data_IF_552363970295
#
_entry.id   IF_552363970295
#
_cell.length_a   1.000
_cell.length_b   1.000
_cell.length_c   1.000
_cell.angle_alpha   90.00
_cell.angle_beta   90.00
_cell.angle_gamma   90.00
#
_symmetry.space_group_name_H-M   'P 1'
#
loop_
_entity.id
_entity.type
_entity.pdbx_description
1 polymer ?
#
# COMPACT_ATOMS: atom_id res chain seq x y z
N UNK A 1 -23.76 4.53 12.12
CA UNK A 1 -23.13 3.78 13.52
C UNK A 1 -22.35 2.66 12.82
N UNK A 2 -20.88 3.23 13.22
CA UNK A 2 -19.75 2.32 12.79
C UNK A 2 -19.15 0.78 13.29
N UNK A 3 -19.79 0.56 14.60
CA UNK A 3 -19.91 -0.59 15.53
C UNK A 3 -20.00 -1.77 14.75
N UNK A 4 -19.09 -2.38 14.77
CA UNK A 4 -19.04 -3.80 14.46
C UNK A 4 -19.77 -4.94 15.70
N UNK A 5 -21.14 -5.31 15.39
CA UNK A 5 -21.83 -6.36 16.38
C UNK A 5 -20.81 -7.27 16.62
N UNK A 6 -20.56 -8.09 18.04
CA UNK A 6 -20.84 -9.57 18.42
C UNK A 6 -18.69 -9.33 17.82
N UNK A 7 -18.11 -8.49 18.06
CA UNK A 7 -16.70 -8.51 17.57
C UNK A 7 -15.95 -8.99 18.76
N UNK A 8 -14.92 -10.07 18.17
CA UNK A 8 -14.10 -10.76 19.21
C UNK A 8 -13.41 -10.37 19.95
N UNK A 9 -13.53 -10.11 21.60
CA UNK A 9 -13.18 -9.77 22.83
C UNK A 9 -11.08 -10.21 22.37
N UNK A 10 -11.12 -11.33 22.03
CA UNK A 10 -9.66 -11.92 21.92
C UNK A 10 -8.58 -10.74 20.93
N UNK A 11 -9.70 -10.18 19.49
CA UNK A 11 -8.92 -9.49 18.58
C UNK A 11 -8.66 -7.69 19.21
N UNK A 12 -9.83 -7.46 20.22
CA UNK A 12 -9.60 -6.26 21.18
C UNK A 12 -8.40 -5.94 22.00
N UNK A 13 -8.62 -7.45 22.86
CA UNK A 13 -7.09 -7.43 23.98
C UNK A 13 -5.34 -7.41 23.03
N UNK A 14 -5.89 -8.02 21.87
CA UNK A 14 -4.33 -8.28 21.24
C UNK A 14 -3.79 -6.56 20.82
N UNK A 15 -5.71 -5.88 19.97
CA UNK A 15 -4.61 -4.53 20.25
C UNK A 15 -4.01 -4.20 21.39
N UNK A 16 -4.66 -4.09 22.09
CA UNK A 16 -4.58 -3.06 23.25
C UNK A 16 -3.62 -3.31 23.77
N UNK A 17 -2.99 -4.86 23.93
CA UNK A 17 -2.14 -5.16 24.56
C UNK A 17 -0.41 -5.00 23.21
N UNK A 18 -0.80 -5.17 21.79
CA UNK A 18 -0.14 -4.19 21.12
C UNK A 18 0.17 -2.53 21.81
N UNK A 19 -0.26 -2.27 21.49
CA UNK A 19 -0.10 -0.51 22.05
C UNK A 19 0.21 0.04 23.55
N UNK A 20 -0.41 -0.45 24.66
CA UNK A 20 -0.03 -0.68 25.86
C UNK A 20 1.28 -1.02 25.78
N UNK A 21 1.50 -2.24 25.24
CA UNK A 21 3.40 -2.67 24.90
C UNK A 21 4.19 -1.40 24.60
N UNK A 22 4.16 -0.45 23.98
CA UNK A 22 4.43 0.71 23.24
C UNK A 22 4.00 1.95 24.04
N UNK A 23 3.03 2.20 24.82
CA UNK A 23 2.53 3.42 25.70
C UNK A 23 3.55 4.63 26.12
N UNK A 24 5.14 4.12 26.05
CA UNK A 24 6.04 5.02 26.70
C UNK A 24 6.45 5.61 25.24
N UNK A 25 6.66 5.13 24.13
CA UNK A 25 7.09 5.32 23.12
C UNK A 25 6.52 6.94 22.18
N UNK A 26 7.40 7.93 22.07
CA UNK A 26 7.10 9.35 21.25
C UNK A 26 7.08 8.69 20.03
N UNK A 27 5.67 9.20 20.24
CA UNK A 27 5.02 9.26 18.37
C UNK A 27 5.85 10.73 18.13
N UNK A 28 6.15 11.47 18.55
CA UNK A 28 6.64 12.68 17.62
C UNK A 28 8.24 11.95 17.30
N UNK A 29 8.63 11.14 17.22
CA UNK A 29 10.09 10.64 17.54
C UNK A 29 9.76 9.30 17.72
N UNK A 30 9.24 8.17 17.16
CA UNK A 30 9.69 7.21 17.22
C UNK A 30 10.75 6.42 16.79
N UNK A 31 11.37 5.45 17.82
CA UNK A 31 12.72 4.61 17.62
C UNK A 31 13.08 3.91 16.83
N UNK A 32 13.71 3.63 15.83
CA UNK A 32 14.29 2.69 14.80
C UNK A 32 13.27 1.02 15.03
N UNK A 33 12.82 0.59 14.07
CA UNK A 33 12.64 -0.36 14.05
C UNK A 33 10.68 -0.54 14.82
N UNK A 34 10.73 0.89 15.28
CA UNK A 34 9.19 1.06 15.42
C UNK A 34 8.14 1.08 14.21
N UNK A 35 8.55 2.00 13.50
CA UNK A 35 7.30 1.76 12.23
C UNK A 35 7.60 0.55 11.25
N UNK A 36 8.17 -0.02 11.49
CA UNK A 36 8.22 -1.64 10.49
C UNK A 36 7.48 -2.25 11.21
N UNK A 37 7.26 -2.49 12.63
CA UNK A 37 6.46 -2.83 13.71
C UNK A 37 4.92 -2.91 13.64
N UNK A 38 4.85 -1.47 13.67
CA UNK A 38 3.38 -0.70 13.50
C UNK A 38 3.13 -1.18 11.78
N UNK A 39 3.42 -0.97 10.91
CA UNK A 39 2.74 -1.53 9.47
C UNK A 39 2.59 -2.84 9.83
N UNK A 40 3.60 -3.46 9.66
CA UNK A 40 3.40 -5.23 10.27
C UNK A 40 2.22 -5.69 10.95
N UNK A 41 2.03 -5.07 12.00
CA UNK A 41 1.21 -5.28 13.25
C UNK A 41 -0.05 -5.12 12.73
N UNK A 42 -0.70 -3.56 12.21
CA UNK A 42 -1.83 -3.27 11.84
C UNK A 42 -2.11 -4.24 10.31
N UNK A 43 -1.23 -4.74 9.58
CA UNK A 43 -1.24 -5.17 8.19
C UNK A 43 -2.08 -6.76 8.48
N UNK A 44 -1.76 -7.22 9.55
CA UNK A 44 -1.63 -8.76 9.84
C UNK A 44 -2.72 -8.96 10.60
N UNK A 45 -2.95 -7.89 11.54
CA UNK A 45 -4.24 -8.01 12.31
C UNK A 45 -5.33 -7.76 11.43
N UNK A 46 -5.08 -6.30 11.29
CA UNK A 46 -6.57 -6.54 9.91
C UNK A 46 -6.92 -7.72 8.73
N UNK A 47 -6.28 -8.42 8.19
CA UNK A 47 -5.62 -9.03 7.45
C UNK A 47 -6.78 -10.45 8.51
N UNK A 48 -6.96 -10.67 9.45
CA UNK A 48 -7.38 -11.35 10.53
C UNK A 48 -8.38 -11.22 11.00
N UNK A 49 -8.59 -10.36 11.23
CA UNK A 49 -9.86 -9.60 11.56
C UNK A 49 -10.82 -9.31 10.81
N UNK A 50 -10.23 -9.04 9.30
CA UNK A 50 -11.37 -8.98 8.31
C UNK A 50 -12.07 -10.45 7.98
N UNK A 51 -10.87 -11.77 8.23
CA UNK A 51 -11.27 -13.01 7.94
C UNK A 51 -11.93 -13.48 8.56
N UNK A 52 -12.32 -13.05 9.69
CA UNK A 52 -13.56 -13.74 10.93
C UNK A 52 -14.58 -12.54 10.39
N UNK A 53 -14.21 -11.62 9.82
CA UNK A 53 -15.60 -10.65 9.82
C UNK A 53 -16.39 -11.00 8.60
N UNK A 54 -15.52 -11.34 7.66
CA UNK A 54 -16.58 -12.02 6.38
C UNK A 54 -17.20 -13.51 7.14
N UNK A 55 -16.29 -14.03 7.48
CA UNK A 55 -16.98 -15.53 8.22
C UNK A 55 -18.34 -15.45 9.25
N UNK A 56 -18.10 -13.89 9.68
CA UNK A 56 -19.45 -13.85 10.53
C UNK A 56 -20.96 -13.42 9.59
N UNK A 57 -20.53 -12.93 8.68
CA UNK A 57 -21.37 -12.98 7.48
C UNK A 57 -21.60 -11.21 7.26
N UNK A 58 -21.18 -10.56 8.02
CA UNK A 58 -20.76 -8.74 8.02
C UNK A 58 -20.67 -8.56 6.53
N UNK A 59 -21.18 -6.70 5.97
CA UNK A 59 -21.16 -6.41 4.93
C UNK A 59 -19.77 -6.34 4.65
N UNK A 60 -19.01 -6.67 3.45
CA UNK A 60 -17.83 -5.74 3.59
C UNK A 60 -17.47 -4.91 2.54
N UNK A 61 -18.62 -4.26 2.31
CA UNK A 61 -18.69 -2.39 1.53
C UNK A 61 -18.40 -1.64 2.96
N UNK A 62 -18.30 -1.96 4.41
CA UNK A 62 -18.40 -1.30 5.29
C UNK A 62 -17.20 -1.26 5.09
N UNK A 63 -16.08 -2.12 5.21
CA UNK A 63 -14.86 -1.73 5.74
C UNK A 63 -13.74 -1.79 4.81
N UNK A 64 -14.14 -1.66 3.87
CA UNK A 64 -13.59 -1.23 2.13
C UNK A 64 -12.45 -0.08 2.58
N UNK A 65 -10.99 -0.24 2.39
CA UNK A 65 -10.08 0.58 2.27
C UNK A 65 -10.23 1.55 2.29
N UNK A 66 -10.40 3.00 3.04
CA UNK A 66 -10.56 4.31 1.98
C UNK A 66 -9.28 4.34 0.87
N UNK A 67 -9.96 5.42 -0.34
CA UNK A 67 -9.10 5.40 -1.15
C UNK A 67 -8.52 6.48 -1.32
N UNK A 68 -8.64 7.86 -0.15
CA UNK A 68 -7.77 8.64 -0.02
C UNK A 68 -8.66 9.16 1.28
N UNK A 69 -8.04 9.83 2.27
CA UNK A 69 -8.53 10.45 3.53
C UNK A 69 -9.79 11.66 2.97
N UNK A 70 -10.63 11.33 4.07
CA UNK A 70 -11.90 11.86 3.45
C UNK A 70 -11.42 13.57 3.24
N UNK A 71 -11.84 14.37 2.56
CA UNK A 71 -11.70 15.53 2.49
C UNK A 71 -12.03 17.00 3.57
N UNK A 72 -13.38 16.63 4.52
CA UNK A 72 -13.42 16.48 5.72
C UNK A 72 -12.04 16.34 6.75
N UNK A 73 -11.60 15.58 6.72
CA UNK A 73 -10.54 15.42 8.02
C UNK A 73 -9.31 16.19 7.36
N UNK A 74 -8.97 15.96 5.86
CA UNK A 74 -7.91 16.62 5.04
C UNK A 74 -7.94 18.14 5.42
N UNK A 75 -9.34 18.82 5.80
CA UNK A 75 -9.37 20.38 6.15
C UNK A 75 -8.69 20.84 6.87
N UNK A 76 -9.02 19.58 8.54
CA UNK A 76 -8.67 19.97 9.33
C UNK A 76 -7.60 20.52 9.70
N UNK A 77 -7.05 21.50 11.22
CA UNK A 77 -5.80 22.04 11.05
C UNK A 77 -5.21 21.15 11.36
N UNK A 78 -5.42 19.48 11.95
CA UNK A 78 -4.34 19.02 12.33
C UNK A 78 -3.34 18.07 11.59
N UNK A 79 -3.87 18.22 10.33
CA UNK A 79 -3.89 17.26 9.23
C UNK A 79 -2.45 17.81 8.21
N UNK A 80 -1.70 17.17 7.98
CA UNK A 80 -0.18 17.51 7.46
C UNK A 80 -0.54 17.27 5.79
N UNK A 81 -0.98 18.02 4.93
CA UNK A 81 -1.31 17.58 3.68
C UNK A 81 -0.09 17.48 2.46
N UNK A 82 1.14 18.23 3.31
CA UNK A 82 2.36 18.29 2.90
C UNK A 82 2.88 16.73 3.21
N UNK A 83 2.40 15.94 4.23
CA UNK A 83 3.27 14.58 4.66
C UNK A 83 2.30 13.53 3.75
N UNK A 84 0.80 14.08 3.60
CA UNK A 84 0.27 13.03 2.83
C UNK A 84 0.77 12.98 1.43
N UNK A 85 1.20 14.16 0.85
CA UNK A 85 1.44 14.25 -0.50
C UNK A 85 3.26 13.95 -0.67
N UNK A 86 3.47 13.68 0.28
CA UNK A 86 4.69 12.77 0.62
C UNK A 86 4.84 11.29 0.22
N UNK A 87 3.60 10.98 0.74
CA UNK A 87 3.65 9.52 1.50
C UNK A 87 3.17 9.16 -0.40
N UNK A 88 2.33 9.77 -0.67
CA UNK A 88 1.35 9.50 -2.44
C UNK A 88 2.24 10.19 -3.86
N UNK A 89 2.83 10.86 -3.88
CA UNK A 89 3.69 11.38 -5.07
C UNK A 89 5.43 11.59 -4.66
N UNK A 90 6.06 10.92 -3.56
CA UNK A 90 7.50 10.68 -3.34
C UNK A 90 7.48 9.65 -2.31
N UNK A 91 7.06 8.79 -2.69
CA UNK A 91 7.20 7.16 -2.07
C UNK A 91 8.57 6.81 -1.84
N UNK A 92 9.40 6.92 -3.26
CA UNK A 92 11.00 6.96 -3.38
C UNK A 92 11.81 7.97 -1.97
N UNK A 93 10.56 8.72 -1.51
CA UNK A 93 11.55 9.44 -0.17
C UNK A 93 11.89 8.91 0.96
N UNK A 94 11.23 7.65 1.04
CA UNK A 94 11.58 6.43 2.53
C UNK A 94 12.44 5.42 2.28
N UNK A 95 13.63 5.61 2.59
CA UNK A 95 14.74 4.44 2.59
C UNK A 95 14.06 2.98 2.75
N UNK A 96 13.50 3.09 4.19
CA UNK A 96 12.83 1.69 4.20
C UNK A 96 11.55 1.50 4.22
N UNK A 97 11.10 0.75 5.00
CA UNK A 97 9.13 0.41 5.83
C UNK A 97 9.00 1.23 7.04
N UNK A 98 10.51 0.84 7.90
CA UNK A 98 10.81 1.57 9.27
C UNK A 98 10.85 2.96 8.88
N UNK A 99 11.32 3.34 8.05
CA UNK A 99 11.07 5.26 7.74
C UNK A 99 9.55 5.43 7.02
N UNK A 100 9.24 4.81 6.60
CA UNK A 100 7.54 5.12 6.17
C UNK A 100 6.88 5.20 7.27
N UNK A 101 6.75 3.66 8.34
CA UNK A 101 6.04 3.55 9.51
C UNK A 101 6.41 4.73 10.21
N UNK A 102 7.41 5.03 10.83
CA UNK A 102 7.73 6.06 11.91
C UNK A 102 7.09 7.73 11.08
N UNK A 103 7.10 7.80 9.99
CA UNK A 103 6.74 9.01 9.44
C UNK A 103 4.93 9.18 9.44
N UNK A 104 4.37 8.17 9.13
CA UNK A 104 3.15 7.81 9.17
C UNK A 104 2.48 8.65 10.67
N UNK A 105 3.26 7.62 11.92
CA UNK A 105 3.40 8.19 12.87
C UNK A 105 3.40 9.81 13.48
N UNK A 106 5.13 10.00 13.12
CA UNK A 106 5.37 11.44 13.74
C UNK A 106 4.88 13.00 13.20
N UNK A 107 4.26 12.30 11.69
CA UNK A 107 3.80 13.25 10.58
C UNK A 107 2.12 14.02 11.34
N UNK A 108 1.71 13.19 12.25
CA UNK A 108 0.65 13.55 13.05
C UNK A 108 -0.86 13.15 11.56
N UNK A 109 -0.27 12.92 10.72
CA UNK A 109 -1.66 12.10 10.05
C UNK A 109 -1.81 11.18 10.46
N UNK A 110 -1.62 9.78 11.20
CA UNK A 110 -2.12 8.53 11.59
C UNK A 110 -3.33 9.40 12.91
N UNK A 111 -2.66 9.69 13.82
CA UNK A 111 -3.12 10.79 14.87
C UNK A 111 -4.50 11.51 14.41
N UNK A 112 -4.14 12.54 13.59
CA UNK A 112 -4.98 13.21 12.93
C UNK A 112 -6.66 12.45 12.56
N UNK A 113 -6.18 11.27 11.66
CA UNK A 113 -7.13 10.82 11.36
C UNK A 113 -8.30 10.05 12.12
N UNK A 114 -7.75 9.08 13.05
CA UNK A 114 -8.13 9.15 14.00
C UNK A 114 -9.48 10.03 14.40
N UNK A 115 -8.95 10.92 15.26
CA UNK A 115 -9.54 12.57 15.95
C UNK A 115 -10.63 12.76 14.98
N UNK A 116 -10.19 13.08 14.08
CA UNK A 116 -11.33 14.15 12.66
C UNK A 116 -12.32 12.37 12.07
N UNK A 117 -11.92 11.56 12.35
CA UNK A 117 -12.96 10.15 11.79
C UNK A 117 -14.27 10.83 13.47
N UNK A 118 -13.42 10.44 14.34
CA UNK A 118 -14.28 10.62 15.88
C UNK A 118 -14.96 11.63 16.04
N UNK A 119 -14.70 13.07 15.57
CA UNK A 119 -15.78 13.94 15.34
C UNK A 119 -16.62 14.21 14.16
N UNK A 120 -16.30 13.79 13.39
CA UNK A 120 -16.88 13.66 11.57
C UNK A 120 -18.21 12.34 12.07
N UNK A 121 -17.90 11.27 12.66
CA UNK A 121 -18.84 10.22 12.80
C UNK A 121 -19.50 9.91 14.05
N UNK A 122 -19.36 10.88 14.99
CA UNK A 122 -19.85 10.74 16.46
C UNK A 122 -19.42 9.78 17.32
N UNK A 123 -18.29 8.93 16.68
CA UNK A 123 -18.02 7.83 16.82
C UNK A 123 -16.67 7.91 17.99
N UNK A 124 -16.89 7.77 19.45
CA UNK A 124 -15.31 8.32 19.78
C UNK A 124 -14.64 6.97 20.08
N UNK A 125 -15.06 5.67 19.89
CA UNK A 125 -14.56 4.83 20.36
C UNK A 125 -12.80 4.76 19.37
N UNK A 126 -13.19 5.27 17.93
CA UNK A 126 -12.58 4.91 16.86
C UNK A 126 -11.21 5.97 17.34
N UNK A 127 -10.96 6.92 18.34
CA UNK A 127 -10.03 7.70 19.19
C UNK A 127 -9.59 6.74 19.77
N UNK A 128 -9.72 5.33 20.41
CA UNK A 128 -9.60 5.09 21.66
C UNK A 128 -8.65 3.36 21.23
N UNK A 129 -7.52 3.59 21.59
CA UNK A 129 -6.45 2.16 21.17
C UNK A 129 -7.13 1.02 21.70
N UNK A 130 -8.11 0.91 22.89
CA UNK A 130 -8.23 -0.07 23.71
C UNK A 130 -9.39 -0.90 22.87
N UNK A 131 -10.63 0.21 22.19
CA UNK A 131 -11.40 -0.72 21.30
C UNK A 131 -11.68 -0.08 20.11
N UNK A 132 -11.09 0.92 19.67
CA UNK A 132 -11.02 1.00 17.87
C UNK A 132 -11.33 0.09 16.91
N UNK A 133 -10.64 -1.10 17.03
CA UNK A 133 -10.85 -2.22 16.20
C UNK A 133 -12.57 -2.74 15.95
N UNK A 134 -13.04 -2.89 16.90
CA UNK A 134 -14.46 -3.27 16.50
C UNK A 134 -15.40 -1.91 15.98
N UNK A 135 -14.55 -0.54 15.68
CA UNK A 135 -15.44 -0.19 14.58
C UNK A 135 -15.03 -0.16 12.84
N UNK A 136 -16.01 -0.40 11.87
CA UNK A 136 -15.69 -0.30 9.95
C UNK A 136 -14.53 0.69 9.96
N UNK A 137 -14.50 2.15 10.52
CA UNK A 137 -13.84 3.21 10.01
C UNK A 137 -12.47 2.62 10.70
N UNK A 138 -12.09 1.99 11.63
CA UNK A 138 -10.76 1.48 11.73
C UNK A 138 -10.00 0.56 10.37
N UNK A 139 -10.59 -0.01 9.70
CA UNK A 139 -10.39 -0.98 8.95
C UNK A 139 -10.45 -0.07 7.56
N UNK A 140 -11.09 1.19 7.38
CA UNK A 140 -11.19 2.39 6.49
C UNK A 140 -9.71 2.90 6.69
N UNK A 141 -9.44 3.44 7.51
CA UNK A 141 -8.32 3.92 7.92
C UNK A 141 -6.68 2.80 7.36
N UNK A 142 -6.35 1.68 8.97
CA UNK A 142 -5.73 1.00 8.27
C UNK A 142 -5.67 -0.05 7.31
N UNK A 143 -6.95 0.18 6.28
CA UNK A 143 -6.47 -0.44 5.23
C UNK A 143 -5.98 0.76 4.14
N UNK A 144 -6.30 1.57 4.13
CA UNK A 144 -5.63 3.29 3.70
C UNK A 144 -4.43 2.76 3.84
N UNK A 145 -3.55 2.69 4.79
CA UNK A 145 -2.17 2.51 5.34
C UNK A 145 -1.34 1.50 4.87
N UNK A 146 -2.42 0.13 5.01
CA UNK A 146 -1.63 -1.08 4.14
C UNK A 146 -1.81 -0.41 2.44
N UNK A 147 -2.39 0.18 2.05
CA UNK A 147 -2.62 0.33 1.12
C UNK A 147 -1.05 1.34 0.37
N UNK A 148 -0.69 2.37 1.21
CA UNK A 148 0.08 3.04 0.83
C UNK A 148 1.33 2.23 1.10
N UNK A 149 2.11 1.28 2.28
CA UNK A 149 2.91 0.75 2.44
C UNK A 149 3.15 -0.14 1.28
N UNK A 150 1.63 -0.47 0.83
CA UNK A 150 1.72 -1.71 -0.42
C UNK A 150 2.40 -1.14 -1.51
N UNK A 151 1.75 0.27 -1.95
CA UNK A 151 2.35 1.04 -3.30
C UNK A 151 3.71 2.03 -2.85
N UNK A 152 4.43 1.99 -1.85
CA UNK A 152 5.71 1.64 -1.35
C UNK A 152 6.50 0.47 -1.97
N UNK A 153 6.05 -0.41 -1.69
CA UNK A 153 6.86 -1.73 -1.79
C UNK A 153 6.48 -2.03 -3.13
N UNK A 154 4.87 -1.90 -3.71
CA UNK A 154 5.59 -1.95 -5.20
C UNK A 154 6.20 -1.06 -6.30
N UNK A 155 7.01 -0.19 -5.68
CA UNK A 155 8.46 0.64 -6.31
C UNK A 155 9.29 -0.11 -6.50
N UNK A 156 9.39 -1.44 -5.63
CA UNK A 156 10.34 -2.00 -5.82
C UNK A 156 11.92 -1.76 -5.02
N UNK A 157 11.70 -1.71 -4.14
CA UNK A 157 12.91 -0.94 -3.42
C UNK A 157 14.01 -2.33 -3.19
N UNK A 158 14.71 -2.18 -4.27
CA UNK A 158 16.14 -2.68 -4.50
C UNK A 158 16.51 -3.32 -2.73
N UNK A 159 17.15 -4.70 -3.36
CA UNK A 159 18.27 -4.33 -3.06
C UNK A 159 19.11 -3.98 -4.12
N UNK A 160 20.35 -3.86 -3.99
CA UNK A 160 20.95 -2.87 -4.85
C UNK A 160 21.52 -4.06 -6.04
N UNK A 161 21.07 -3.73 -7.36
CA UNK A 161 21.23 -4.83 -8.56
C UNK A 161 20.25 -5.60 -9.06
N UNK A 162 18.91 -5.46 -8.05
CA UNK A 162 17.70 -6.17 -8.82
C UNK A 162 16.48 -5.44 -9.67
N UNK A 163 15.69 -5.75 -9.99
CA UNK A 163 15.22 -5.28 -11.12
C UNK A 163 13.60 -5.88 -11.13
N UNK A 164 13.08 -5.97 -10.15
CA UNK A 164 11.34 -6.45 -10.04
C UNK A 164 10.85 -6.28 -8.95
N UNK A 165 9.50 -6.47 -8.92
CA UNK A 165 8.14 -6.18 -8.58
C UNK A 165 7.29 -7.27 -8.53
N UNK A 166 6.37 -7.25 -7.16
CA UNK A 166 5.71 -7.97 -6.55
C UNK A 166 3.98 -7.85 -6.60
N UNK A 167 2.99 -8.55 -6.74
CA UNK A 167 2.02 -8.18 -6.98
C UNK A 167 1.45 -8.91 -7.91
N UNK A 168 -0.09 -8.56 -8.35
CA UNK A 168 -1.24 -9.66 -8.98
C UNK A 168 -1.16 -8.39 -10.29
N UNK A 169 -0.23 -9.05 -11.27
CA UNK A 169 -0.40 -8.67 -12.87
C UNK A 169 -0.83 -8.70 -13.81
N UNK A 170 -0.99 -10.13 -13.99
CA UNK A 170 -2.50 -10.81 -14.74
C UNK A 170 -3.17 -11.78 -14.52
N UNK A 171 -3.01 -12.34 -13.21
CA UNK A 171 -3.73 -13.44 -11.90
C UNK A 171 -4.07 -12.71 -11.21
N UNK A 172 -4.78 -14.36 -10.45
CA UNK A 172 -5.15 -13.34 -9.31
C UNK A 172 -3.94 -14.50 -8.15
N UNK A 173 -3.05 -13.61 -7.53
CA UNK A 173 -2.04 -13.74 -6.52
C UNK A 173 -0.63 -13.20 -6.67
N UNK A 174 -0.01 -14.00 -5.23
CA UNK A 174 1.74 -13.68 -6.07
C UNK A 174 2.36 -13.75 -7.22
N UNK A 175 2.34 -12.80 -8.04
CA UNK A 175 2.89 -12.77 -9.14
C UNK A 175 4.04 -11.83 -9.35
N UNK A 176 5.88 -12.39 -9.96
CA UNK A 176 6.31 -11.60 -9.83
C UNK A 176 7.06 -11.29 -11.19
N UNK A 177 6.90 -9.53 -11.55
CA UNK A 177 7.03 -8.99 -12.71
C UNK A 177 9.36 -8.41 -12.66
N UNK A 178 9.74 -8.75 -13.67
CA UNK A 178 11.12 -8.40 -13.68
C UNK A 178 11.82 -7.91 -14.79
N UNK A 179 12.22 -6.55 -15.11
CA UNK A 179 12.76 -6.09 -16.43
C UNK A 179 14.34 -6.00 -16.29
N UNK A 180 14.40 -7.33 -17.79
CA UNK A 180 15.64 -7.46 -17.86
C UNK A 180 16.35 -6.36 -18.99
N UNK A 181 17.41 -6.10 -18.30
CA UNK A 181 18.95 -4.67 -19.10
C UNK A 181 19.20 -5.73 -20.19
N UNK A 182 19.17 -6.81 -20.28
CA UNK A 182 20.42 -7.83 -21.04
C UNK A 182 19.71 -7.55 -22.64
N UNK A 183 18.15 -7.82 -22.69
CA UNK A 183 17.29 -8.05 -23.75
C UNK A 183 16.28 -7.09 -23.56
N UNK A 184 15.95 -6.49 -23.02
CA UNK A 184 15.03 -5.16 -22.73
C UNK A 184 13.71 -5.60 -22.57
N UNK A 185 13.49 -7.16 -22.09
CA UNK A 185 12.09 -7.81 -21.66
C UNK A 185 11.78 -8.15 -20.35
N UNK A 186 10.31 -7.78 -19.87
CA UNK A 186 9.42 -7.78 -19.19
C UNK A 186 9.36 -9.51 -18.92
N UNK A 187 9.67 -9.72 -17.78
CA UNK A 187 9.65 -11.22 -17.39
C UNK A 187 8.27 -11.34 -16.31
N UNK A 188 7.40 -12.53 -16.40
CA UNK A 188 6.56 -12.79 -15.37
C UNK A 188 6.69 -13.87 -14.79
N UNK A 189 6.79 -14.15 -13.49
CA UNK A 189 6.95 -15.48 -12.71
C UNK A 189 5.62 -15.63 -11.65
N UNK A 190 5.08 -16.56 -11.90
CA UNK A 190 3.72 -17.02 -10.69
C UNK A 190 5.01 -17.25 -9.63
N UNK A 191 4.60 -16.68 -8.25
CA UNK A 191 4.56 -17.78 -7.19
C UNK A 191 3.88 -18.62 -7.12
N UNK A 192 4.29 -20.19 -7.55
CA UNK A 192 3.53 -21.44 -6.75
C UNK A 192 3.81 -21.23 -5.38
N UNK A 193 2.52 -21.49 -4.51
CA UNK A 193 3.02 -21.46 -2.78
C UNK A 193 3.46 -22.85 -2.48
N UNK A 194 4.84 -21.81 -2.24
CA UNK A 194 5.79 -22.62 -1.88
C UNK A 194 5.21 -23.55 -0.28
N UNK A 195 4.88 -24.59 0.19
CA UNK A 195 5.76 -25.32 1.25
C UNK A 195 6.19 -24.29 2.11
N UNK A 196 5.68 -24.00 3.60
CA UNK A 196 6.57 -23.41 4.77
C UNK A 196 7.87 -23.32 5.23
N UNK A 197 8.67 -23.83 4.46
CA UNK A 197 9.75 -24.22 4.89
C UNK A 197 11.12 -24.08 3.60
N UNK A 198 10.51 -23.75 2.73
CA UNK A 198 11.60 -22.88 1.57
C UNK A 198 11.63 -21.63 1.68
N UNK A 199 10.90 -21.17 2.00
CA UNK A 199 11.33 -19.54 1.82
C UNK A 199 12.19 -19.07 2.50
N UNK A 200 13.25 -19.81 3.01
CA UNK A 200 14.34 -19.09 4.22
C UNK A 200 15.73 -18.67 3.66
N UNK A 201 15.75 -19.51 2.30
CA UNK A 201 17.03 -19.46 1.48
C UNK A 201 17.50 -18.67 0.24
N UNK A 202 16.40 -17.42 0.54
CA UNK A 202 16.85 -16.54 -0.77
C UNK A 202 17.03 -16.66 -2.34
N UNK A 203 16.88 -18.28 -2.25
CA UNK A 203 16.92 -18.30 -3.53
C UNK A 203 15.40 -18.76 -4.65
N UNK A 204 15.94 -17.79 -5.64
CA UNK A 204 14.25 -17.93 -6.50
C UNK A 204 14.17 -19.02 -7.30
N UNK A 205 13.72 -19.87 -6.00
CA UNK A 205 13.58 -21.48 -6.37
C UNK A 205 12.82 -21.39 -7.67
N UNK A 206 13.03 -22.08 -8.81
CA UNK A 206 12.21 -23.22 -9.43
C UNK A 206 10.82 -21.99 -10.16
N UNK A 207 11.44 -20.62 -10.36
CA UNK A 207 10.32 -20.06 -10.60
C UNK A 207 10.38 -19.90 -12.48
N UNK A 208 9.16 -20.54 -12.73
CA UNK A 208 8.84 -20.65 -14.33
C UNK A 208 8.58 -19.02 -14.86
N UNK A 209 9.58 -17.90 -15.30
CA UNK A 209 9.29 -17.12 -15.87
C UNK A 209 8.89 -17.18 -17.17
N UNK A 210 7.77 -16.32 -17.49
CA UNK A 210 7.20 -16.07 -19.34
C UNK A 210 7.67 -14.81 -19.45
N UNK A 211 8.40 -14.73 -20.74
CA UNK A 211 8.95 -13.42 -21.40
C UNK A 211 7.08 -12.56 -21.57
N UNK A 212 6.70 -11.64 -21.22
CA UNK A 212 5.87 -10.79 -20.97
C UNK A 212 5.83 -9.96 -22.44
N UNK A 213 6.79 -9.41 -22.38
CA UNK A 213 6.67 -7.66 -23.72
C UNK A 213 8.21 -7.28 -23.74
N UNK A 214 8.38 -6.50 -24.61
CA UNK A 214 9.63 -5.68 -24.42
C UNK A 214 9.10 -4.29 -24.42
N UNK A 215 10.25 -3.22 -24.18
CA UNK A 215 9.74 -2.00 -23.68
C UNK A 215 10.92 -1.40 -25.11
N UNK A 216 11.65 -1.53 -25.66
CA UNK A 216 13.10 -1.49 -25.97
C UNK A 216 12.73 0.22 -26.98
N UNK A 217 11.73 0.46 -27.34
CA UNK A 217 10.91 1.56 -28.12
C UNK A 217 10.88 2.77 -26.97
N UNK A 218 10.88 2.84 -26.35
CA UNK A 218 11.09 3.37 -25.07
C UNK A 218 12.58 3.79 -24.54
N UNK A 219 13.38 2.80 -24.52
CA UNK A 219 14.75 3.18 -24.30
C UNK A 219 14.69 2.26 -23.06
N UNK A 220 15.70 2.23 -22.06
CA UNK A 220 15.90 1.42 -20.98
C UNK A 220 15.47 1.60 -19.71
N UNK A 221 15.15 0.93 -19.45
CA UNK A 221 13.89 1.69 -17.82
C UNK A 221 14.91 1.59 -16.93
N UNK A 222 15.72 1.42 -16.82
CA UNK A 222 17.23 2.22 -15.97
C UNK A 222 18.03 3.14 -16.02
N UNK A 223 17.24 3.54 -17.19
CA UNK A 223 17.82 5.26 -17.13
C UNK A 223 17.44 6.02 -16.34
N UNK A 224 16.98 6.21 -15.22
CA UNK A 224 16.89 7.23 -14.59
C UNK A 224 15.32 7.76 -14.61
N UNK A 225 14.34 7.55 -15.14
CA UNK A 225 13.04 8.07 -15.32
C UNK A 225 12.26 7.54 -14.09
N UNK A 226 11.29 8.53 -14.32
CA UNK A 226 9.94 8.24 -13.35
C UNK A 226 8.93 7.31 -13.80
N UNK A 227 9.57 6.01 -13.16
CA UNK A 227 8.26 5.41 -13.24
C UNK A 227 7.46 4.65 -11.98
N UNK A 228 6.04 3.73 -12.49
CA UNK A 228 5.67 3.06 -10.69
C UNK A 228 4.55 2.19 -11.24
N UNK A 229 4.90 1.29 -10.47
CA UNK A 229 4.14 0.02 -10.75
C UNK A 229 2.39 0.50 -9.70
N UNK A 230 1.64 0.82 -10.48
CA UNK A 230 0.40 0.93 -9.67
C UNK A 230 -0.82 0.35 -10.47
N UNK A 231 -2.02 0.11 -9.77
CA UNK A 231 -3.29 -0.29 -10.08
C UNK A 231 -4.22 1.18 -11.02
N UNK A 232 -3.75 1.54 -12.54
CA UNK A 232 -4.29 2.47 -12.91
C UNK A 232 -5.96 2.82 -13.15
N UNK A 233 -6.49 1.62 -13.59
CA UNK A 233 -7.90 1.76 -14.03
C UNK A 233 -8.57 1.16 -12.70
N UNK A 234 -8.12 0.62 -11.84
CA UNK A 234 -8.98 0.08 -10.32
C UNK A 234 -9.65 -0.75 -10.68
N UNK A 235 -8.63 -2.00 -11.67
CA UNK A 235 -9.36 -3.56 -11.81
C UNK A 235 -8.87 -4.36 -10.60
N UNK A 236 -7.88 -4.18 -10.38
CA UNK A 236 -7.40 -5.09 -8.96
C UNK A 236 -6.26 -5.05 -9.74
N UNK A 237 -5.56 -5.06 -10.75
CA UNK A 237 -4.01 -5.63 -11.47
C UNK A 237 -3.12 -4.48 -11.10
N UNK A 238 -1.84 -4.89 -11.12
CA UNK A 238 -0.93 -3.69 -11.36
C UNK A 238 0.03 -3.54 -12.69
N UNK A 239 -0.46 -2.31 -13.35
CA UNK A 239 0.59 -1.75 -14.35
C UNK A 239 1.89 -0.90 -14.25
N UNK A 240 2.67 -1.49 -15.29
CA UNK A 240 3.83 -0.03 -15.65
C UNK A 240 3.45 1.28 -16.28
N UNK A 241 3.63 2.04 -15.13
CA UNK A 241 3.13 3.74 -15.75
C UNK A 241 4.96 4.46 -15.01
N UNK A 242 4.98 5.01 -16.65
CA UNK A 242 6.43 5.87 -16.56
C UNK A 242 5.91 7.14 -17.47
N UNK A 243 6.87 8.06 -17.67
CA UNK A 243 6.79 9.19 -18.78
C UNK A 243 7.68 8.85 -20.11
N UNK A 244 6.66 8.87 -21.48
CA UNK A 244 7.49 9.10 -22.51
C UNK A 244 8.47 9.88 -22.50
N UNK A 245 9.46 9.60 -23.30
CA UNK A 245 10.26 10.27 -22.81
C UNK A 245 10.93 11.37 -23.81
N UNK A 246 10.01 10.94 -25.18
CA UNK A 246 9.91 12.21 -26.29
C UNK A 246 9.13 12.83 -26.05
N UNK A 247 7.41 13.11 -25.62
CA UNK A 247 6.83 13.67 -25.99
C UNK A 247 5.94 13.82 -24.53
N UNK A 248 6.95 13.50 -23.32
CA UNK A 248 6.29 13.95 -21.90
C UNK A 248 5.21 13.49 -21.50
N UNK A 249 4.41 12.47 -22.28
CA UNK A 249 2.84 12.00 -22.13
C UNK A 249 3.36 11.00 -21.12
N UNK A 250 2.12 10.40 -20.52
CA UNK A 250 1.84 9.05 -19.72
C UNK A 250 1.83 7.93 -20.53
N UNK A 251 2.40 6.79 -20.34
CA UNK A 251 2.37 5.37 -20.99
C UNK A 251 2.22 4.33 -19.82
N UNK A 252 1.40 3.40 -20.03
CA UNK A 252 0.92 2.15 -19.55
C UNK A 252 1.55 0.92 -19.97
N UNK A 253 1.90 0.11 -18.88
CA UNK A 253 2.13 -1.41 -19.41
C UNK A 253 1.22 -2.11 -18.80
N UNK A 254 0.45 -2.93 -19.03
CA UNK A 254 -0.67 -3.64 -18.87
C UNK A 254 -0.18 -5.17 -18.81
N UNK A 255 0.17 -6.29 -18.29
CA UNK A 255 0.06 -7.76 -18.42
C UNK A 255 -1.25 -8.28 -18.69
N UNK A 256 -1.35 -8.90 -19.43
CA UNK A 256 -2.89 -9.35 -19.92
C UNK A 256 -2.76 -10.94 -20.73
N UNK A 257 -3.26 -11.90 -20.29
CA UNK A 257 -3.09 -13.09 -20.93
C UNK A 257 -1.98 -13.63 -21.17
N UNK A 258 -0.89 -13.29 -20.36
CA UNK A 258 0.69 -13.21 -20.41
C UNK A 258 1.44 -12.41 -21.17
N UNK A 259 0.79 -11.16 -21.65
CA UNK A 259 1.15 -10.46 -22.33
C UNK A 259 1.08 -9.04 -21.91
N UNK A 260 2.08 -8.54 -22.12
CA UNK A 260 2.52 -6.67 -21.93
C UNK A 260 2.07 -6.13 -23.12
N UNK A 261 0.94 -5.23 -22.77
CA UNK A 261 0.58 -3.90 -24.00
C UNK A 261 0.88 -2.23 -23.59
N UNK A 262 1.63 -1.53 -24.23
CA UNK A 262 1.49 -0.63 -24.03
C UNK A 262 0.57 0.71 -24.55
N UNK A 263 -0.02 1.53 -23.94
CA UNK A 263 -0.70 2.52 -24.22
C UNK A 263 -0.69 3.83 -24.04
N UNK A 264 -0.55 5.17 -24.25
CA UNK A 264 -0.12 6.12 -24.42
C UNK A 264 -2.00 6.27 -23.39
N UNK A 265 -1.61 7.17 -21.93
CA UNK A 265 -2.90 6.90 -20.93
C UNK A 265 -2.93 8.94 -20.85
N UNK A 266 -4.02 9.28 -20.28
CA UNK A 266 -4.12 10.64 -19.73
C UNK A 266 -4.79 10.59 -18.63
N UNK A 267 -3.81 11.37 -17.77
CA UNK A 267 -4.15 11.70 -16.06
C UNK A 267 -5.25 12.58 -16.11
N UNK A 268 -6.32 12.45 -15.48
CA UNK A 268 -7.57 13.17 -15.19
C UNK A 268 -7.16 13.58 -13.61
N UNK A 269 -7.40 15.38 -13.43
CA UNK A 269 -6.93 15.65 -11.95
C UNK A 269 -8.45 15.21 -11.70
N UNK A 270 -8.50 14.30 -10.54
CA UNK A 270 -9.96 14.41 -9.82
C UNK A 270 -9.51 15.45 -8.55
N UNK A 271 -10.43 16.91 -8.46
CA UNK A 271 -10.14 17.77 -7.44
C UNK A 271 -10.29 18.80 -8.40
N UNK A 272 -9.66 19.96 -7.16
CA UNK A 272 -9.63 21.69 -7.73
C UNK A 272 -8.14 21.31 -8.00
N UNK A 273 -7.72 22.09 -9.40
CA UNK A 273 -6.65 22.51 -9.52
C UNK A 273 -6.12 23.83 -8.32
N UNK A 274 -5.03 23.57 -7.50
CA UNK A 274 -4.22 24.18 -6.66
C UNK A 274 -3.52 24.60 -7.92
N UNK A 275 -3.68 26.05 -8.53
CA UNK A 275 -3.02 26.32 -9.32
C UNK A 275 -2.03 27.56 -8.45
N UNK A 276 -0.96 27.85 -8.90
CA UNK A 276 0.03 28.66 -8.05
C UNK A 276 0.20 29.42 -7.31
#
# INVERSE_FOLDING_TARGET
>A
MSLIPDFPQKLLDEHKKWHHARHQVNINNPPPGYGQEFLRFHRDYITRALAWYKQAGHDPRLVEPWVSVPEEIRQAPCFDQAAEARILYQPESFVSADELGRFIESSNLHACIHQQSAQLYGDPDIDDFDVAPHDTVFYNIHGMIDRWWKNWEGMGRFSEGQSYWCGAFDGEGEEVLYYSLKDGYWWLAKVQSANSQEARDGSMGQRQWISVGNSSEFGPMDDGRLFRIWDVDGDGKLEVLFRHPRHNGWVEGKVKEGTMNWQPISLHLIGPSLNP
#
